data_IF_745237402536
#
_entry.id   IF_745237402536
#
_cell.length_a   1.000
_cell.length_b   1.000
_cell.length_c   1.000
_cell.angle_alpha   90.00
_cell.angle_beta   90.00
_cell.angle_gamma   90.00
#
_symmetry.space_group_name_H-M   'P 1'
#
loop_
_entity.id
_entity.type
_entity.pdbx_description
1 polymer ?
#
# COMPACT_ATOMS: atom_id res chain seq x y z
N UNK A 1 -27.85 -19.95 7.66
CA UNK A 1 -26.54 -19.17 7.38
C UNK A 1 -25.40 -19.21 8.31
N UNK A 2 -23.95 -20.15 7.74
CA UNK A 2 -22.97 -20.20 8.69
C UNK A 2 -22.57 -19.10 9.39
N UNK A 3 -23.01 -18.94 10.35
CA UNK A 3 -21.84 -18.10 11.24
C UNK A 3 -20.30 -18.55 11.75
N UNK A 4 -19.41 -17.25 11.43
CA UNK A 4 -18.34 -17.73 11.97
C UNK A 4 -17.43 -16.97 13.23
N UNK A 5 -16.89 -18.03 14.09
CA UNK A 5 -16.85 -16.60 15.16
C UNK A 5 -14.89 -16.62 15.55
N UNK A 6 -14.74 -15.91 15.02
CA UNK A 6 -12.93 -15.61 15.23
C UNK A 6 -12.83 -15.33 17.11
N UNK A 7 -11.73 -16.24 17.66
CA UNK A 7 -12.30 -16.10 19.05
C UNK A 7 -10.41 -16.20 19.55
N UNK A 8 -10.00 -14.82 20.21
CA UNK A 8 -8.37 -14.85 20.33
C UNK A 8 -7.90 -14.54 21.46
N UNK A 9 -7.03 -14.23 22.28
CA UNK A 9 -6.56 -13.98 23.50
C UNK A 9 -6.76 -11.86 23.61
N UNK A 10 -6.21 -12.03 22.74
CA UNK A 10 -6.25 -10.53 22.27
C UNK A 10 -7.18 -10.30 21.18
N UNK A 11 -7.63 -8.99 21.09
CA UNK A 11 -8.51 -8.44 19.81
C UNK A 11 -7.94 -6.79 20.04
N UNK A 12 -7.39 -6.50 18.53
CA UNK A 12 -7.55 -4.88 18.68
C UNK A 12 -8.39 -4.52 17.58
N UNK A 13 -9.57 -3.42 18.18
CA UNK A 13 -10.39 -3.09 17.21
C UNK A 13 -10.22 -2.75 15.86
N UNK A 14 -9.71 -1.32 16.86
CA UNK A 14 -8.75 -0.34 16.10
C UNK A 14 -7.12 0.09 16.87
N UNK A 15 -7.01 0.84 15.72
CA UNK A 15 -5.47 1.10 16.98
C UNK A 15 -5.78 1.81 18.38
N UNK A 16 -4.96 1.75 19.16
CA UNK A 16 -5.30 2.02 20.82
C UNK A 16 -6.40 1.60 21.45
N UNK A 17 -7.08 0.57 20.79
CA UNK A 17 -7.86 -0.43 21.72
C UNK A 17 -7.60 -1.66 21.91
N UNK A 18 -7.87 -2.36 22.78
CA UNK A 18 -7.40 -3.67 23.36
C UNK A 18 -8.33 -4.33 24.01
N UNK A 19 -8.72 -5.43 23.48
CA UNK A 19 -10.19 -6.10 23.84
C UNK A 19 -9.42 -7.73 24.57
N UNK A 20 -9.34 -8.44 25.52
CA UNK A 20 -9.04 -9.91 26.10
C UNK A 20 -10.42 -10.86 26.14
N UNK A 21 -9.30 -11.56 25.66
CA UNK A 21 -10.39 -13.23 25.57
C UNK A 21 -11.94 -12.73 24.91
N UNK A 22 -11.80 -12.35 23.72
CA UNK A 22 -12.78 -11.55 23.10
C UNK A 22 -12.89 -12.22 21.63
N UNK A 23 -14.13 -12.35 21.14
CA UNK A 23 -14.94 -13.16 20.17
C UNK A 23 -15.12 -11.73 18.71
N UNK A 24 -14.50 -12.02 17.67
CA UNK A 24 -15.46 -11.12 16.47
C UNK A 24 -16.31 -12.36 15.35
N UNK A 25 -17.52 -11.63 15.62
CA UNK A 25 -18.28 -12.41 14.87
C UNK A 25 -18.70 -12.13 13.37
N UNK A 26 -18.38 -13.27 12.57
CA UNK A 26 -18.78 -12.97 10.81
C UNK A 26 -19.87 -13.40 10.35
N UNK A 27 -20.97 -12.47 9.41
CA UNK A 27 -21.95 -13.14 9.04
C UNK A 27 -21.79 -13.12 7.62
N UNK A 28 -22.56 -13.89 6.88
CA UNK A 28 -23.03 -13.57 5.45
C UNK A 28 -23.09 -12.14 5.36
N UNK A 29 -22.43 -11.30 4.22
CA UNK A 29 -21.72 -12.54 3.44
C UNK A 29 -19.98 -12.66 3.57
N UNK A 30 -19.68 -11.61 5.00
CA UNK A 30 -18.33 -11.91 5.61
C UNK A 30 -17.98 -10.64 6.24
N UNK A 31 -19.49 -9.77 6.95
CA UNK A 31 -19.57 -8.90 7.72
C UNK A 31 -18.60 -8.96 8.67
N UNK A 32 -18.41 -8.17 9.64
CA UNK A 32 -18.37 -8.55 10.87
C UNK A 32 -20.16 -8.11 11.60
N UNK A 33 -20.92 -8.77 12.46
CA UNK A 33 -21.85 -8.74 13.20
C UNK A 33 -21.54 -7.84 14.60
N UNK A 34 -20.52 -8.61 14.99
CA UNK A 34 -21.00 -8.39 16.86
C UNK A 34 -18.96 -8.22 17.05
N UNK A 35 -18.47 -7.56 18.01
CA UNK A 35 -17.60 -8.20 18.36
C UNK A 35 -17.47 -8.39 20.46
N UNK A 36 -17.50 -8.74 20.83
CA UNK A 36 -17.47 -8.87 22.48
C UNK A 36 -16.38 -10.09 23.16
N UNK A 37 -16.69 -9.65 24.48
CA UNK A 37 -15.82 -10.49 25.83
C UNK A 37 -16.01 -12.13 25.26
N UNK A 38 -15.90 -13.32 25.27
CA UNK A 38 -15.45 -14.30 24.83
C UNK A 38 -16.32 -14.84 26.02
N UNK A 39 -16.91 -15.59 26.64
CA UNK A 39 -17.87 -15.84 27.92
C UNK A 39 -18.25 -17.65 27.32
N UNK A 40 -18.08 -18.23 26.38
CA UNK A 40 -18.64 -19.10 26.50
C UNK A 40 -19.62 -19.68 24.96
N UNK A 41 -19.05 -20.97 24.19
CA UNK A 41 -19.17 -21.20 23.45
C UNK A 41 -21.17 -20.97 22.79
N UNK A 42 -21.31 -20.29 21.63
CA UNK A 42 -22.77 -19.93 21.51
C UNK A 42 -23.51 -21.09 21.49
N UNK A 43 -24.27 -21.20 22.04
CA UNK A 43 -25.40 -22.79 22.17
C UNK A 43 -26.48 -23.09 21.02
N UNK A 44 -25.67 -22.60 19.48
CA UNK A 44 -26.14 -22.96 18.24
C UNK A 44 -25.12 -23.62 17.65
N UNK A 45 -25.63 -24.58 16.95
CA UNK A 45 -24.98 -26.12 16.54
C UNK A 45 -24.36 -25.37 15.06
N UNK A 46 -24.64 -24.50 14.46
CA UNK A 46 -24.97 -23.89 13.38
C UNK A 46 -23.77 -22.76 12.93
N UNK A 47 -22.89 -22.43 14.10
CA UNK A 47 -21.76 -21.36 14.55
C UNK A 47 -20.31 -22.20 14.41
N UNK A 48 -20.03 -21.86 13.46
CA UNK A 48 -18.08 -22.19 13.44
C UNK A 48 -17.29 -21.64 14.50
N UNK A 49 -16.91 -22.00 15.58
CA UNK A 49 -15.95 -21.26 16.09
C UNK A 49 -14.12 -21.91 15.71
N UNK A 50 -13.33 -20.91 15.60
CA UNK A 50 -12.35 -20.89 15.20
C UNK A 50 -11.29 -20.32 16.51
N UNK A 51 -11.00 -21.03 17.10
CA UNK A 51 -10.13 -20.62 18.20
C UNK A 51 -8.57 -20.33 18.01
N UNK A 52 -8.23 -19.20 17.98
CA UNK A 52 -6.53 -18.93 17.95
C UNK A 52 -5.85 -18.94 19.10
N UNK A 53 -6.53 -19.30 20.32
CA UNK A 53 -5.42 -19.54 21.52
C UNK A 53 -4.85 -18.13 21.93
N UNK A 54 -3.25 -18.33 21.94
CA UNK A 54 -2.65 -17.19 22.89
C UNK A 54 -1.94 -16.17 21.05
N UNK A 55 -3.15 -15.44 20.62
CA UNK A 55 -2.96 -14.70 19.73
C UNK A 55 -3.58 -13.34 19.76
N UNK A 56 -3.13 -12.67 18.60
CA UNK A 56 -4.10 -11.34 18.26
C UNK A 56 -4.47 -11.20 17.19
N UNK A 57 -5.45 -10.83 17.03
CA UNK A 57 -6.43 -10.40 15.89
C UNK A 57 -6.83 -9.02 15.76
N UNK A 58 -6.33 -8.06 14.58
CA UNK A 58 -6.64 -7.13 14.13
C UNK A 58 -7.16 -6.96 12.74
N UNK A 59 -7.48 -5.47 12.11
CA UNK A 59 -7.96 -5.49 11.41
C UNK A 59 -7.07 -5.55 10.23
N UNK A 60 -7.19 -6.07 9.17
CA UNK A 60 -6.44 -6.88 8.13
C UNK A 60 -5.21 -5.82 7.55
N UNK A 61 -3.85 -6.06 7.52
CA UNK A 61 -2.80 -5.22 7.27
C UNK A 61 -3.10 -4.44 5.46
N UNK A 62 -2.84 -3.17 5.46
CA UNK A 62 -3.06 -2.61 4.03
C UNK A 62 -1.79 -2.72 3.99
N UNK A 63 -1.65 -2.91 2.21
CA UNK A 63 -0.83 -2.37 1.97
C UNK A 63 -0.50 -1.07 1.11
N UNK A 64 -0.44 0.40 1.15
CA UNK A 64 -1.02 1.46 0.48
C UNK A 64 -0.53 1.50 -1.05
N UNK A 65 0.99 1.08 -1.20
CA UNK A 65 1.67 1.38 -1.96
C UNK A 65 2.61 -0.69 -2.52
N UNK A 66 2.92 -0.67 -3.58
CA UNK A 66 3.76 -1.68 -3.91
C UNK A 66 3.69 -1.56 -5.90
N UNK A 67 5.05 -2.43 -5.76
CA UNK A 67 4.92 -2.81 -7.41
C UNK A 67 5.44 -4.36 -7.28
N UNK A 68 4.30 -5.11 -7.32
CA UNK A 68 4.72 -6.87 -7.49
C UNK A 68 5.37 -7.09 -8.99
N UNK A 69 5.42 -6.56 -9.71
CA UNK A 69 6.00 -6.58 -11.02
C UNK A 69 7.84 -6.59 -10.51
N UNK A 70 8.24 -5.87 -9.44
CA UNK A 70 9.49 -5.64 -8.99
C UNK A 70 9.90 -7.39 -8.19
N UNK A 71 8.88 -7.89 -8.25
CA UNK A 71 9.40 -8.80 -7.01
C UNK A 71 10.55 -9.87 -6.93
N UNK A 72 10.97 -10.24 -8.76
CA UNK A 72 11.89 -10.96 -8.97
C UNK A 72 13.03 -10.00 -8.87
N UNK A 73 13.38 -8.73 -8.73
CA UNK A 73 14.88 -7.94 -7.95
C UNK A 73 14.61 -7.93 -6.55
N UNK A 74 15.60 -9.02 -6.40
CA UNK A 74 16.01 -9.11 -4.84
C UNK A 74 16.49 -7.47 -4.66
N UNK A 75 16.25 -7.08 -3.46
CA UNK A 75 16.96 -5.93 -3.19
C UNK A 75 18.49 -6.08 -3.22
N UNK A 76 19.24 -5.27 -3.51
CA UNK A 76 21.25 -5.24 -4.07
C UNK A 76 21.54 -5.43 -2.23
N UNK A 77 22.42 -6.26 -2.23
CA UNK A 77 22.86 -5.86 -1.32
C UNK A 77 23.74 -4.59 -0.68
N UNK A 78 24.18 -4.15 -1.91
CA UNK A 78 24.84 -2.15 -1.58
C UNK A 78 23.61 -1.89 -2.07
N UNK A 79 23.62 -0.56 -1.49
CA UNK A 79 22.64 0.47 -1.78
C UNK A 79 23.54 1.32 -3.16
N UNK A 80 22.65 1.71 -4.12
CA UNK A 80 22.78 2.10 -5.33
C UNK A 80 23.64 3.39 -5.30
N UNK A 81 25.22 3.62 -6.35
CA UNK A 81 25.50 5.08 -5.96
C UNK A 81 24.57 5.78 -6.37
N UNK A 82 23.53 6.02 -7.02
CA UNK A 82 22.36 7.00 -7.17
C UNK A 82 21.05 6.36 -7.46
N UNK A 83 19.91 7.41 -7.42
CA UNK A 83 18.71 6.37 -7.76
C UNK A 83 18.27 6.84 -9.47
N UNK A 84 18.93 6.98 -9.76
CA UNK A 84 19.02 7.33 -11.33
C UNK A 84 19.62 5.84 -11.95
N UNK A 85 20.72 5.83 -11.61
CA UNK A 85 21.69 4.60 -12.08
C UNK A 85 20.54 3.43 -11.39
N UNK A 86 19.80 3.52 -10.51
CA UNK A 86 19.41 2.49 -9.92
C UNK A 86 17.46 2.13 -10.71
N UNK A 87 17.88 2.90 -11.27
CA UNK A 87 16.43 3.23 -12.31
C UNK A 87 16.74 2.95 -13.74
N UNK A 88 18.12 3.03 -13.93
CA UNK A 88 18.52 2.41 -15.51
C UNK A 88 18.40 0.61 -14.93
N UNK A 89 19.17 0.29 -13.60
CA UNK A 89 19.66 -0.98 -13.45
C UNK A 89 17.94 -1.39 -13.74
N UNK A 90 16.98 -1.11 -12.89
CA UNK A 90 15.75 -1.79 -12.85
C UNK A 90 14.94 -1.63 -14.22
N UNK A 91 15.26 -0.97 -15.15
CA UNK A 91 14.68 -0.50 -16.76
C UNK A 91 15.41 -1.74 -17.26
N UNK A 92 16.57 -1.99 -17.32
CA UNK A 92 17.38 -3.03 -17.72
C UNK A 92 17.13 -4.27 -17.54
N UNK A 93 16.79 -5.07 -16.49
CA UNK A 93 16.36 -5.64 -15.93
C UNK A 93 14.97 -6.18 -16.41
N UNK A 94 13.90 -5.41 -16.43
CA UNK A 94 12.35 -5.64 -17.04
C UNK A 94 12.36 -5.68 -18.56
N UNK A 95 13.10 -5.49 -19.33
CA UNK A 95 13.15 -5.59 -20.42
C UNK A 95 13.88 -6.88 -21.14
N UNK A 96 14.33 -7.36 -20.10
CA UNK A 96 14.79 -9.25 -20.55
C UNK A 96 13.39 -10.24 -19.56
N UNK A 97 12.47 -9.59 -19.18
CA UNK A 97 11.45 -10.57 -18.74
C UNK A 97 10.57 -10.48 -19.79
N UNK A 98 10.10 -11.84 -19.81
CA UNK A 98 8.81 -12.67 -20.74
C UNK A 98 7.60 -11.71 -19.75
N UNK A 99 6.34 -11.94 -20.73
CA UNK A 99 5.03 -11.95 -19.90
C UNK A 99 4.35 -12.90 -19.02
N UNK A 100 5.31 -14.18 -19.05
CA UNK A 100 4.75 -15.12 -18.27
C UNK A 100 5.95 -15.24 -16.83
N UNK A 101 7.05 -14.12 -17.12
CA UNK A 101 7.86 -13.69 -16.11
C UNK A 101 7.16 -12.82 -15.07
N UNK A 102 6.73 -11.90 -15.86
CA UNK A 102 5.85 -10.96 -15.08
C UNK A 102 4.79 -11.60 -14.15
N UNK A 103 3.86 -12.10 -15.01
CA UNK A 103 2.81 -12.98 -14.59
C UNK A 103 3.38 -13.30 -13.14
N UNK A 104 4.20 -14.47 -13.24
CA UNK A 104 4.83 -15.42 -11.99
C UNK A 104 4.90 -14.36 -10.82
N UNK A 105 5.94 -13.35 -10.91
CA UNK A 105 6.09 -12.15 -10.20
C UNK A 105 5.26 -11.75 -9.53
N UNK A 106 4.90 -11.36 -10.21
CA UNK A 106 3.12 -10.10 -9.87
C UNK A 106 2.19 -11.47 -8.66
N UNK A 107 2.11 -12.79 -8.97
CA UNK A 107 1.58 -13.91 -8.41
C UNK A 107 2.42 -14.36 -6.85
N UNK A 108 3.33 -14.57 -6.98
CA UNK A 108 4.54 -14.32 -6.05
C UNK A 108 4.44 -13.33 -4.79
N UNK A 109 4.53 -12.19 -5.30
CA UNK A 109 4.64 -11.23 -4.32
C UNK A 109 3.53 -10.96 -3.47
N UNK A 110 1.75 -10.99 -4.45
CA UNK A 110 0.51 -10.95 -3.90
C UNK A 110 0.84 -12.14 -2.35
N UNK A 111 1.11 -13.45 -2.82
CA UNK A 111 1.48 -14.36 -1.91
C UNK A 111 2.03 -13.99 -0.83
N UNK A 112 3.54 -13.42 -0.84
CA UNK A 112 3.83 -12.88 0.24
C UNK A 112 3.27 -11.80 1.25
N UNK A 113 2.42 -10.73 0.43
CA UNK A 113 1.88 -9.81 0.98
C UNK A 113 0.39 -10.70 1.78
N UNK A 114 -0.01 -11.53 1.02
CA UNK A 114 -1.06 -12.12 2.15
C UNK A 114 -0.47 -13.17 3.40
N UNK A 115 0.74 -13.88 2.55
CA UNK A 115 1.40 -14.68 4.12
C UNK A 115 2.02 -13.61 4.83
N UNK A 116 2.12 -12.39 5.42
CA UNK A 116 2.28 -11.68 6.23
C UNK A 116 1.37 -10.84 6.91
N UNK A 117 -0.33 -10.99 6.70
CA UNK A 117 -1.30 -10.28 7.44
C UNK A 117 -1.63 -9.40 6.03
N UNK A 118 -1.31 -9.28 5.41
CA UNK A 118 -1.77 -8.53 4.40
C UNK A 118 -3.21 -8.31 3.80
N UNK A 119 -4.51 -7.67 3.24
CA UNK A 119 -5.16 -8.42 3.25
C UNK A 119 -6.11 -7.06 1.60
N UNK A 120 -5.25 -5.87 1.99
CA UNK A 120 -5.67 -4.94 0.83
C UNK A 120 -4.39 -4.23 0.06
N UNK A 121 -4.21 -4.63 -0.97
CA UNK A 121 -3.12 -3.89 -1.73
C UNK A 121 -3.69 -2.92 -2.41
N UNK A 122 -3.04 -1.60 -3.10
CA UNK A 122 -2.55 -0.32 -3.90
C UNK A 122 -1.34 -1.14 -4.82
N UNK A 123 -1.29 -1.90 -6.07
CA UNK A 123 -0.76 -2.01 -6.54
C UNK A 123 -0.47 -1.28 -8.07
N UNK A 124 0.80 -0.98 -8.23
CA UNK A 124 1.50 -0.09 -9.27
C UNK A 124 1.07 -0.94 -10.64
N UNK A 125 0.46 -1.05 -11.38
CA UNK A 125 0.53 -1.83 -12.70
C UNK A 125 1.34 -1.35 -13.52
N UNK A 126 2.33 -1.13 -14.49
CA UNK A 126 3.26 -0.49 -15.27
C UNK A 126 3.52 -1.28 -16.86
N UNK A 127 3.17 -2.64 -16.57
CA UNK A 127 2.64 -3.53 -17.79
C UNK A 127 1.87 -3.81 -18.26
N UNK A 128 0.36 -3.23 -17.29
CA UNK A 128 -1.54 -3.53 -17.35
C UNK A 128 -0.86 -4.79 -17.10
N UNK A 129 -0.46 -5.71 -16.46
CA UNK A 129 -0.99 -7.44 -16.58
C UNK A 129 -1.46 -7.46 -15.24
N UNK A 130 -1.01 -6.71 -14.34
CA UNK A 130 -1.50 -7.25 -12.45
C UNK A 130 -3.14 -7.97 -12.15
N UNK A 131 -4.12 -7.09 -13.75
CA UNK A 131 -5.18 -7.67 -13.43
C UNK A 131 -5.57 -8.67 -13.63
N UNK A 132 -4.88 -9.39 -14.73
CA UNK A 132 -5.16 -10.44 -15.35
C UNK A 132 -3.93 -11.51 -14.15
N UNK A 133 -3.14 -11.12 -13.55
CA UNK A 133 -2.61 -11.74 -12.95
C UNK A 133 -3.22 -12.51 -11.55
N UNK A 134 -3.76 -11.00 -11.02
CA UNK A 134 -3.94 -10.86 -9.41
C UNK A 134 -5.74 -11.78 -9.32
N UNK A 135 -6.31 -12.13 -10.41
CA UNK A 135 -7.65 -12.45 -10.81
C UNK A 135 -8.03 -13.68 -9.66
N UNK A 136 -7.18 -14.84 -9.77
CA UNK A 136 -7.81 -15.46 -8.15
C UNK A 136 -7.25 -15.78 -6.85
N UNK A 137 -6.08 -14.68 -6.95
CA UNK A 137 -5.31 -14.38 -5.34
C UNK A 137 -6.75 -13.88 -4.40
N UNK A 138 -6.72 -14.34 -3.39
CA UNK A 138 -7.70 -14.19 -2.50
C UNK A 138 -7.59 -13.10 -1.35
N UNK A 139 -6.90 -11.41 -1.53
CA UNK A 139 -6.78 -10.73 -1.09
C UNK A 139 -7.90 -9.14 -2.17
N UNK A 140 -7.96 -8.22 -1.52
CA UNK A 140 -8.25 -7.12 -2.21
C UNK A 140 -7.09 -6.51 -3.01
N UNK A 141 -7.21 -6.00 -3.66
CA UNK A 141 -6.14 -4.98 -4.71
C UNK A 141 -7.45 -3.57 -5.19
N UNK A 142 -6.57 -2.34 -5.03
CA UNK A 142 -7.00 -1.18 -6.28
C UNK A 142 -5.04 -1.34 -6.95
N UNK A 143 -5.53 -1.71 -8.03
CA UNK A 143 -4.70 -1.91 -9.21
C UNK A 143 -4.58 -0.43 -10.12
N UNK A 144 -3.70 0.56 -9.36
CA UNK A 144 -3.18 1.92 -10.50
C UNK A 144 -2.13 1.20 -11.46
N UNK A 145 -2.88 1.45 -12.63
CA UNK A 145 -2.38 1.41 -14.21
C UNK A 145 -1.82 2.65 -14.23
N UNK A 146 -0.48 2.41 -14.24
CA UNK A 146 0.74 3.40 -14.90
C UNK A 146 0.56 4.17 -16.14
N UNK A 147 0.81 4.91 -16.32
CA UNK A 147 1.59 5.90 -17.59
C UNK A 147 2.88 6.70 -17.19
N UNK A 148 3.49 6.27 -18.54
CA UNK A 148 4.98 6.99 -18.46
C UNK A 148 5.20 7.78 -19.88
N UNK A 149 4.84 9.17 -19.65
CA UNK A 149 5.47 10.01 -20.99
C UNK A 149 5.49 11.28 -21.13
N UNK A 150 6.36 11.83 -21.49
CA UNK A 150 7.37 13.06 -21.73
C UNK A 150 6.82 14.08 -22.82
N UNK A 151 6.93 12.96 -23.77
CA UNK A 151 6.76 13.70 -25.35
C UNK A 151 5.03 13.34 -25.84
N UNK A 152 4.36 14.49 -26.50
CA UNK A 152 2.92 14.90 -26.75
C UNK A 152 2.74 13.62 -27.68
N UNK A 153 3.23 13.03 -27.66
CA UNK A 153 3.10 11.54 -29.27
C UNK A 153 2.62 10.31 -28.68
N UNK A 154 4.39 10.48 -27.61
CA UNK A 154 3.66 8.96 -26.41
C UNK A 154 2.71 9.22 -25.10
N UNK A 155 2.41 10.56 -25.28
CA UNK A 155 1.65 10.70 -23.89
C UNK A 155 -0.44 10.42 -24.44
N UNK A 156 -0.28 10.67 -25.92
CA UNK A 156 -1.37 10.15 -26.34
C UNK A 156 -1.76 8.51 -26.86
N UNK A 157 -0.40 8.25 -26.72
CA UNK A 157 -0.77 7.03 -27.17
C UNK A 157 -0.63 5.84 -25.68
N UNK A 158 -0.17 6.75 -24.75
CA UNK A 158 -0.39 6.42 -23.03
C UNK A 158 -1.37 6.50 -22.75
N UNK A 159 -2.80 7.28 -22.69
CA UNK A 159 -3.97 7.82 -22.62
C UNK A 159 -4.72 6.30 -23.36
N UNK A 160 -4.54 6.46 -24.49
CA UNK A 160 -5.05 5.36 -25.33
C UNK A 160 -5.05 3.73 -24.82
N UNK A 161 -4.29 3.68 -24.42
CA UNK A 161 -3.54 2.26 -23.47
C UNK A 161 -4.31 2.34 -22.28
N UNK A 162 -4.36 3.81 -21.44
CA UNK A 162 -5.05 3.50 -20.14
C UNK A 162 -6.23 3.39 -20.26
N UNK A 163 -6.69 4.06 -21.10
CA UNK A 163 -8.71 3.88 -21.44
C UNK A 163 -9.09 2.56 -21.53
N UNK A 164 -8.12 1.78 -22.89
CA UNK A 164 -8.05 0.77 -23.27
C UNK A 164 -8.59 -0.42 -21.72
N UNK A 165 -7.20 -0.43 -21.32
CA UNK A 165 -7.04 -0.86 -19.74
C UNK A 165 -8.01 -0.82 -18.99
N UNK A 166 -8.13 0.48 -18.81
CA UNK A 166 -9.87 0.77 -16.95
C UNK A 166 -11.10 0.66 -17.65
N UNK A 167 -11.54 0.35 -19.78
CA UNK A 167 -12.64 0.00 -19.57
C UNK A 167 -12.77 -1.65 -19.65
N UNK A 168 -11.95 -2.69 -19.10
CA UNK A 168 -12.00 -3.80 -19.11
C UNK A 168 -13.09 -3.94 -17.88
N UNK A 169 -13.76 -4.48 -17.55
CA UNK A 169 -14.36 -5.20 -16.25
C UNK A 169 -13.69 -5.97 -15.14
N UNK A 170 -13.28 -5.53 -14.27
CA UNK A 170 -12.82 -6.11 -12.62
C UNK A 170 -12.96 -7.48 -12.94
N UNK A 171 -12.01 -8.07 -12.54
CA UNK A 171 -11.77 -9.73 -13.28
C UNK A 171 -12.50 -10.40 -11.85
N UNK A 172 -12.52 -9.89 -10.83
CA UNK A 172 -12.70 -10.69 -9.47
C UNK A 172 -13.50 -9.26 -8.88
N UNK A 173 -14.74 -9.90 -7.73
CA UNK A 173 -15.19 -9.03 -6.44
C UNK A 173 -13.88 -8.30 -5.51
N UNK A 174 -12.77 -8.97 -5.51
CA UNK A 174 -11.76 -7.90 -4.46
C UNK A 174 -10.85 -7.47 -5.70
N UNK A 175 -11.20 -6.78 -6.97
CA UNK A 175 -10.76 -6.17 -7.99
C UNK A 175 -11.06 -4.45 -7.77
N UNK A 176 -10.33 -3.88 -7.95
CA UNK A 176 -10.98 -2.73 -8.53
C UNK A 176 -9.63 -1.25 -9.14
N UNK A 177 -9.89 -0.34 -10.14
CA UNK A 177 -8.37 -0.36 -11.32
C UNK A 177 -8.76 1.34 -11.01
N UNK A 178 -7.73 1.77 -11.10
CA UNK A 178 -7.28 3.44 -10.42
C UNK A 178 -6.63 4.02 -11.55
N UNK A 179 -5.73 5.06 -11.84
CA UNK A 179 -4.97 5.71 -12.58
C UNK A 179 -3.38 5.91 -11.80
N UNK A 180 -2.52 5.80 -12.32
CA UNK A 180 -1.37 6.07 -11.61
C UNK A 180 -0.01 7.08 -13.06
N UNK A 181 -0.20 8.29 -12.73
CA UNK A 181 0.71 9.15 -13.63
C UNK A 181 2.28 8.74 -12.91
N UNK A 182 3.18 8.66 -13.24
CA UNK A 182 4.49 7.70 -12.47
C UNK A 182 4.88 8.85 -11.17
N UNK A 183 5.63 9.56 -11.85
CA UNK A 183 5.79 10.78 -11.51
C UNK A 183 6.28 12.51 -11.61
N UNK A 184 6.55 13.57 -11.29
CA UNK A 184 6.49 14.54 -12.06
C UNK A 184 7.94 15.01 -13.29
N UNK A 185 8.57 13.78 -13.05
CA UNK A 185 10.17 13.60 -13.75
C UNK A 185 10.00 12.72 -14.88
N UNK A 186 8.38 12.16 -15.28
CA UNK A 186 8.75 11.18 -15.95
C UNK A 186 7.18 11.00 -16.99
N UNK A 187 6.16 12.12 -16.70
CA UNK A 187 4.95 12.93 -17.18
C UNK A 187 4.70 13.41 -17.27
N UNK A 188 4.66 13.98 -18.31
CA UNK A 188 4.18 15.88 -18.77
C UNK A 188 3.23 15.92 -18.65
N UNK A 189 2.86 17.89 -18.50
CA UNK A 189 2.28 18.39 -17.65
C UNK A 189 0.56 17.68 -18.21
N UNK A 190 0.39 17.73 -19.26
CA UNK A 190 -1.07 17.42 -20.38
C UNK A 190 -1.35 16.08 -20.39
N UNK A 191 -0.16 15.00 -19.89
CA UNK A 191 -0.92 13.79 -19.49
C UNK A 191 -1.05 13.95 -17.91
N UNK A 192 -0.58 14.51 -17.39
CA UNK A 192 -0.93 15.00 -15.48
C UNK A 192 -2.50 15.65 -15.83
N UNK A 193 -2.81 15.92 -16.58
CA UNK A 193 -3.87 17.02 -16.56
C UNK A 193 -5.50 15.82 -17.32
N UNK A 194 -4.93 15.13 -18.07
CA UNK A 194 -5.61 14.13 -18.83
C UNK A 194 -6.14 13.03 -18.04
N UNK A 195 -5.14 12.62 -17.09
CA UNK A 195 -5.61 11.18 -15.95
C UNK A 195 -6.03 11.73 -14.63
N UNK A 196 -5.77 13.23 -14.74
CA UNK A 196 -6.69 13.99 -13.42
C UNK A 196 -7.77 13.72 -13.82
N UNK A 197 -8.19 14.13 -14.63
CA UNK A 197 -9.52 14.49 -15.75
C UNK A 197 -10.16 13.19 -15.43
N UNK A 198 -9.35 11.88 -16.01
CA UNK A 198 -9.75 10.66 -16.33
C UNK A 198 -10.48 10.13 -15.11
N UNK A 199 -9.08 10.60 -13.99
CA UNK A 199 -9.75 9.88 -12.51
C UNK A 199 -11.28 10.65 -12.00
N UNK A 200 -11.24 11.49 -12.04
CA UNK A 200 -12.91 12.63 -11.99
C UNK A 200 -13.66 11.99 -12.26
N UNK A 201 -13.63 11.70 -13.78
CA UNK A 201 -14.70 11.52 -14.48
C UNK A 201 -14.88 9.97 -14.00
N UNK A 202 -14.22 9.35 -13.65
CA UNK A 202 -14.43 7.75 -13.01
C UNK A 202 -14.66 7.79 -11.42
N UNK A 203 -14.87 8.53 -10.84
CA UNK A 203 -14.45 8.48 -9.44
C UNK A 203 -14.12 7.52 -9.15
N UNK A 204 -12.52 7.43 -9.88
CA UNK A 204 -11.99 6.69 -9.07
C UNK A 204 -10.33 7.38 -7.98
N UNK A 205 -9.38 6.50 -7.83
CA UNK A 205 -8.23 7.90 -6.65
C UNK A 205 -7.11 7.80 -8.27
N UNK A 206 -6.45 8.56 -7.93
CA UNK A 206 -5.24 8.87 -8.74
C UNK A 206 -3.74 8.71 -7.86
N UNK A 207 -2.73 7.66 -7.73
CA UNK A 207 -1.93 7.78 -6.85
C UNK A 207 0.06 7.94 -8.09
N UNK A 208 0.74 9.12 -7.53
CA UNK A 208 1.53 9.29 -8.14
C UNK A 208 3.36 9.33 -7.14
N UNK A 209 4.38 9.03 -7.88
CA UNK A 209 5.30 9.43 -6.91
C UNK A 209 5.48 10.40 -7.14
N UNK A 210 5.87 11.09 -5.73
CA UNK A 210 6.36 12.65 -5.23
C UNK A 210 7.26 12.70 -4.36
N UNK A 211 7.91 13.95 -5.00
CA UNK A 211 9.16 14.42 -3.98
C UNK A 211 10.06 13.12 -3.17
N UNK A 212 10.18 12.32 -4.10
CA UNK A 212 10.87 11.26 -3.47
C UNK A 212 12.20 11.21 -3.73
N UNK A 213 13.10 12.29 -4.24
CA UNK A 213 14.62 12.92 -4.16
C UNK A 213 15.06 13.88 -4.63
N UNK A 214 16.01 14.34 -3.89
CA UNK A 214 16.53 15.80 -4.24
C UNK A 214 16.83 15.78 -5.39
N UNK A 215 17.09 15.18 -6.15
CA UNK A 215 17.38 15.37 -7.50
C UNK A 215 16.03 15.48 -8.07
N UNK A 216 14.97 14.86 -7.94
CA UNK A 216 13.75 15.29 -8.65
C UNK A 216 13.19 16.71 -8.17
N UNK A 217 13.63 17.53 -7.04
CA UNK A 217 13.35 18.60 -6.97
C UNK A 217 14.19 19.32 -7.60
N UNK A 218 15.50 19.46 -7.41
CA UNK A 218 16.57 20.26 -8.58
C UNK A 218 16.23 20.13 -9.99
N UNK A 219 16.00 18.89 -10.40
CA UNK A 219 15.00 19.11 -11.80
C UNK A 219 13.75 19.78 -12.20
N UNK A 220 12.95 19.55 -11.45
CA UNK A 220 11.87 20.21 -11.62
C UNK A 220 11.98 21.88 -11.38
N UNK A 221 12.88 22.39 -10.49
CA UNK A 221 13.18 23.84 -10.24
C UNK A 221 14.02 24.61 -11.21
N UNK A 222 15.13 23.68 -11.67
CA UNK A 222 16.12 24.29 -12.65
C UNK A 222 16.34 23.37 -14.17
N UNK A 223 15.61 21.99 -14.53
CA UNK A 223 15.87 21.59 -15.42
C UNK A 223 17.15 21.00 -15.82
N UNK A 224 17.81 20.94 -14.58
CA UNK A 224 19.42 20.62 -14.53
C UNK A 224 19.76 18.93 -13.65
N UNK A 225 20.48 18.66 -13.44
CA UNK A 225 20.81 17.81 -12.10
C UNK A 225 20.60 16.43 -13.14
N UNK A 226 21.16 15.20 -11.98
CA UNK A 226 20.88 13.99 -12.48
C UNK A 226 19.82 13.22 -13.63
N UNK A 227 18.81 13.82 -13.17
CA UNK A 227 17.26 13.60 -14.05
C UNK A 227 17.77 14.23 -15.49
N UNK A 228 18.09 15.14 -15.55
CA UNK A 228 18.26 15.96 -16.92
C UNK A 228 19.44 14.69 -17.87
N UNK A 229 20.62 14.07 -17.13
CA UNK A 229 21.51 13.59 -17.77
C UNK A 229 20.73 12.34 -18.32
N UNK A 230 20.04 11.65 -17.46
CA UNK A 230 19.26 10.18 -17.37
C UNK A 230 18.00 10.30 -18.37
N UNK A 231 16.82 11.28 -18.51
CA UNK A 231 15.99 11.21 -19.25
C UNK A 231 16.78 11.62 -20.83
N UNK A 232 17.58 12.29 -20.79
CA UNK A 232 17.93 12.91 -22.16
C UNK A 232 19.04 11.46 -22.51
N UNK A 233 19.55 10.71 -21.88
CA UNK A 233 20.45 9.11 -22.42
C UNK A 233 18.88 8.32 -22.48
N UNK A 234 18.55 8.45 -22.10
CA UNK A 234 16.85 7.43 -22.60
C UNK A 234 16.48 8.10 -23.84
N UNK A 235 16.63 9.61 -24.79
CA UNK A 235 15.91 9.88 -25.76
C UNK A 235 14.48 10.24 -24.93
N UNK A 236 13.95 10.43 -23.64
CA UNK A 236 12.86 10.59 -23.27
C UNK A 236 12.38 12.02 -23.12
N UNK A 237 13.89 12.96 -22.99
CA UNK A 237 13.31 14.46 -22.43
C UNK A 237 13.12 15.01 -24.39
N UNK A 238 11.72 15.72 -24.58
CA UNK A 238 11.34 16.43 -25.91
C UNK A 238 12.63 17.21 -25.98
N UNK A 239 13.11 17.92 -27.38
CA UNK A 239 13.23 19.17 -27.45
C UNK A 239 12.90 20.53 -27.42
N UNK A 240 13.50 21.38 -26.26
CA UNK A 240 13.40 22.62 -25.72
C UNK A 240 12.18 22.37 -24.30
N UNK A 241 12.09 21.29 -23.87
CA UNK A 241 11.68 21.00 -22.78
C UNK A 241 11.96 22.14 -21.55
N UNK A 242 11.58 22.59 -21.01
CA UNK A 242 11.43 23.82 -20.07
C UNK A 242 11.07 23.09 -18.42
N UNK A 243 11.57 23.38 -17.41
CA UNK A 243 11.59 22.57 -16.16
C UNK A 243 10.12 23.67 -15.97
N UNK A 244 9.31 23.36 -14.67
CA UNK A 244 8.22 23.76 -14.23
C UNK A 244 8.65 25.31 -13.78
N UNK A 245 9.99 25.00 -12.87
CA UNK A 245 9.97 26.11 -11.90
C UNK A 245 9.33 26.25 -10.62
N UNK A 246 8.89 24.76 -10.28
CA UNK A 246 8.23 24.96 -8.87
C UNK A 246 8.28 23.52 -8.06
N UNK A 247 8.32 23.55 -6.86
CA UNK A 247 8.23 23.06 -5.71
C UNK A 247 7.19 21.70 -6.17
N UNK A 248 7.55 20.12 -6.17
CA UNK A 248 6.82 19.26 -6.55
C UNK A 248 5.25 19.01 -6.36
N UNK A 249 5.03 19.28 -5.11
CA UNK A 249 3.69 19.44 -4.76
C UNK A 249 2.92 20.95 -5.54
N UNK A 250 3.33 22.11 -5.24
CA UNK A 250 3.24 23.55 -6.02
C UNK A 250 2.83 23.09 -7.55
N UNK A 251 3.54 22.29 -8.50
CA UNK A 251 3.54 21.70 -9.43
C UNK A 251 2.18 20.92 -9.72
N UNK A 252 2.18 19.87 -9.03
CA UNK A 252 1.06 18.86 -9.02
C UNK A 252 -0.33 19.57 -9.15
N UNK A 253 -0.23 20.13 -7.60
CA UNK A 253 -1.61 21.40 -7.58
C UNK A 253 -1.76 22.39 -8.87
N UNK A 254 -0.96 22.87 -8.84
CA UNK A 254 -1.09 23.81 -10.88
C UNK A 254 -2.01 22.98 -11.63
N UNK A 255 -1.38 21.67 -11.83
CA UNK A 255 -2.14 21.06 -12.76
C UNK A 255 -3.13 20.22 -12.25
N UNK A 256 -4.20 20.56 -11.18
CA UNK A 256 -5.34 20.25 -10.75
C UNK A 256 -5.21 18.58 -10.08
N UNK A 257 -3.96 17.98 -9.63
CA UNK A 257 -3.92 16.72 -9.45
C UNK A 257 -4.49 16.53 -7.94
N UNK A 258 -4.52 17.82 -7.20
CA UNK A 258 -4.21 17.69 -5.87
C UNK A 258 -6.54 18.30 -5.85
N UNK A 259 -6.67 18.69 -6.52
CA UNK A 259 -8.47 18.85 -6.53
C UNK A 259 -8.89 16.89 -5.90
N UNK A 260 -8.30 16.21 -6.58
CA UNK A 260 -8.38 14.51 -6.13
C UNK A 260 -8.50 14.31 -4.90
N UNK A 261 -8.79 12.93 -4.22
CA UNK A 261 -8.46 12.64 -3.07
C UNK A 261 -6.72 11.77 -3.67
N UNK A 262 -5.70 12.40 -4.24
CA UNK A 262 -4.82 11.71 -4.29
C UNK A 262 -3.98 11.26 -3.61
N UNK A 263 -3.75 10.34 -3.96
CA UNK A 263 -2.27 9.71 -3.21
C UNK A 263 -1.06 9.74 -3.56
N UNK A 264 -0.50 10.60 -2.58
CA UNK A 264 1.27 11.25 -2.91
C UNK A 264 2.15 9.70 -2.29
N UNK A 265 3.06 9.45 -3.44
CA UNK A 265 3.77 8.25 -2.50
C UNK A 265 5.19 9.02 -2.05
N UNK A 266 5.82 8.25 -1.24
CA UNK A 266 6.87 9.21 -0.39
C UNK A 266 6.60 10.00 0.00
N UNK A 267 6.87 11.38 -0.76
CA UNK A 267 7.02 12.47 -0.43
C UNK A 267 8.11 12.82 0.86
N UNK A 268 9.31 12.25 0.67
CA UNK A 268 10.20 12.71 1.76
C UNK A 268 11.14 13.93 1.90
N UNK A 269 10.67 14.78 0.61
CA UNK A 269 11.46 15.72 0.49
C UNK A 269 10.25 17.35 0.74
N UNK A 270 9.41 17.41 1.86
CA UNK A 270 8.67 18.45 1.43
C UNK A 270 8.75 19.51 2.17
N UNK A 271 8.50 20.92 1.88
CA UNK A 271 8.83 22.20 2.83
C UNK A 271 7.25 22.14 3.45
N UNK A 272 7.38 23.11 4.10
CA UNK A 272 5.94 23.79 4.95
C UNK A 272 4.62 23.95 4.27
N UNK A 273 4.89 24.87 2.75
CA UNK A 273 3.66 24.90 2.15
C UNK A 273 3.98 23.95 1.14
N UNK A 274 3.99 23.03 0.52
CA UNK A 274 3.64 21.38 0.36
C UNK A 274 2.57 21.02 1.73
N UNK A 275 2.84 20.58 2.82
CA UNK A 275 2.44 20.37 3.50
C UNK A 275 1.16 20.81 3.68
N UNK A 276 0.85 22.35 3.64
CA UNK A 276 -0.06 23.35 3.93
C UNK A 276 -0.87 22.74 2.74
N UNK A 277 -0.99 22.50 1.70
CA UNK A 277 -1.52 21.94 0.40
C UNK A 277 -2.22 20.86 0.36
N UNK A 278 -1.03 19.80 0.52
CA UNK A 278 -1.97 18.25 0.94
C UNK A 278 -2.82 18.36 1.83
N UNK A 279 -2.28 19.05 2.71
CA UNK A 279 -3.63 18.99 3.68
C UNK A 279 -4.72 20.02 3.43
N UNK A 280 -4.77 20.58 2.82
CA UNK A 280 -5.83 21.77 2.73
C UNK A 280 -6.88 20.96 1.32
N UNK A 281 -6.16 19.85 0.74
CA UNK A 281 -7.02 19.29 -0.43
C UNK A 281 -7.05 17.70 0.07
N UNK A 282 -6.90 17.43 1.22
CA UNK A 282 -6.90 16.28 1.78
C UNK A 282 -6.82 15.10 0.84
N UNK A 283 -5.31 15.42 0.07
CA UNK A 283 -4.56 14.10 -0.02
C UNK A 283 -3.85 13.21 1.08
N UNK A 284 -3.83 11.77 0.79
CA UNK A 284 -3.09 11.17 1.06
C UNK A 284 -1.64 10.67 1.27
N UNK A 285 -0.63 10.70 2.36
CA UNK A 285 0.81 10.57 1.73
C UNK A 285 0.75 9.41 2.24
N UNK A 286 1.60 8.13 1.02
CA UNK A 286 2.21 6.98 1.34
C UNK A 286 3.64 6.90 2.12
N UNK A 287 4.14 6.66 3.29
CA UNK A 287 5.51 6.35 3.60
C UNK A 287 5.76 5.00 3.28
N UNK A 288 7.30 4.81 3.07
CA UNK A 288 7.74 3.75 2.35
C UNK A 288 8.97 3.38 3.53
N UNK A 289 9.37 3.21 4.85
CA UNK A 289 10.22 3.20 5.70
C UNK A 289 11.28 2.51 5.27
N UNK A 290 11.15 1.04 4.63
CA UNK A 290 12.78 0.34 4.51
C UNK A 290 12.90 0.59 3.47
N UNK A 291 12.29 1.27 2.11
CA UNK A 291 12.80 1.89 0.99
C UNK A 291 13.32 2.91 1.16
N UNK A 292 12.70 4.03 1.92
CA UNK A 292 13.60 5.04 2.10
C UNK A 292 14.89 4.88 3.31
N UNK A 293 15.27 4.08 3.65
CA UNK A 293 16.35 3.50 4.23
C UNK A 293 17.29 3.22 3.40
N UNK A 294 17.15 2.53 2.45
CA UNK A 294 17.66 1.41 1.31
C UNK A 294 18.15 2.35 0.42
N UNK A 295 17.57 3.72 0.47
CA UNK A 295 18.01 4.85 -0.36
C UNK A 295 18.80 5.83 0.58
N UNK A 296 19.01 6.00 1.77
CA UNK A 296 19.34 6.40 2.82
C UNK A 296 19.03 8.20 2.50
N UNK A 297 17.91 8.15 2.60
CA UNK A 297 17.25 10.15 2.56
C UNK A 297 17.38 10.37 3.97
N UNK A 298 17.48 11.66 3.76
CA UNK A 298 17.55 12.30 5.01
C UNK A 298 15.84 12.30 5.72
N UNK A 299 16.00 12.39 7.31
CA UNK A 299 14.57 11.52 7.94
C UNK A 299 12.99 12.34 7.45
N UNK A 300 12.62 10.91 7.20
CA UNK A 300 10.89 11.39 6.42
C UNK A 300 10.37 12.34 7.51
N UNK A 301 9.53 13.20 6.82
CA UNK A 301 8.80 14.50 8.16
C UNK A 301 7.62 13.89 8.21
N UNK A 302 6.96 12.53 8.51
CA UNK A 302 6.57 11.72 8.74
C UNK A 302 5.58 12.09 10.07
N UNK A 303 6.45 12.54 11.50
CA UNK A 303 6.07 13.42 12.79
C UNK A 303 5.90 14.68 12.20
N UNK A 304 6.08 15.55 11.34
CA UNK A 304 5.23 16.56 11.24
C UNK A 304 3.98 16.47 10.37
N UNK A 305 3.72 15.48 9.37
CA UNK A 305 2.28 15.52 8.53
C UNK A 305 1.75 14.54 9.66
N UNK A 306 1.89 13.68 10.51
CA UNK A 306 0.49 13.61 11.87
C UNK A 306 0.83 14.60 12.39
N UNK A 307 1.40 15.41 12.81
CA UNK A 307 0.99 16.27 13.88
C UNK A 307 -0.28 17.18 13.33
N UNK A 308 0.16 17.58 11.92
CA UNK A 308 -0.88 18.79 10.95
C UNK A 308 -2.58 18.16 10.89
N UNK A 309 -2.06 16.73 10.96
CA UNK A 309 -3.89 15.63 10.69
C UNK A 309 -3.74 15.02 9.54
N UNK A 310 -2.24 15.40 8.47
CA UNK A 310 -2.43 14.48 7.25
C UNK A 310 -2.54 13.06 7.59
N UNK A 311 -2.94 12.12 6.18
CA UNK A 311 -3.43 10.96 6.77
C UNK A 311 -2.05 10.05 5.91
N UNK A 312 -1.56 9.53 6.48
CA UNK A 312 -0.39 9.19 6.23
C UNK A 312 -0.28 7.43 6.25
N UNK A 313 -0.25 6.76 5.52
CA UNK A 313 -0.60 5.00 5.31
C UNK A 313 0.77 4.23 4.97
N UNK A 314 1.21 3.05 5.19
CA UNK A 314 2.69 2.61 4.99
C UNK A 314 2.19 1.69 3.71
N UNK A 315 3.38 1.62 2.99
CA UNK A 315 3.22 1.00 1.54
C UNK A 315 4.78 0.27 2.01
N UNK A 316 5.29 -1.22 0.87
CA UNK A 316 6.26 -1.54 1.22
C UNK A 316 7.61 -1.09 0.01
N UNK A 317 7.11 -0.58 -0.84
CA UNK A 317 7.75 0.20 -1.95
C UNK A 317 8.03 -1.82 -3.23
N UNK A 318 8.95 -1.94 -3.40
CA UNK A 318 9.12 -3.42 -4.50
C UNK A 318 10.40 -3.90 -3.86
N UNK A 319 10.52 -4.81 -4.01
CA UNK A 319 11.82 -5.79 -3.72
C UNK A 319 12.88 -5.65 -4.54
N UNK A 320 12.86 -4.72 -5.21
CA UNK A 320 14.00 -3.83 -5.91
C UNK A 320 14.57 -2.91 -4.57
N UNK A 321 13.92 -2.07 -3.48
CA UNK A 321 14.51 -1.42 -2.96
C UNK A 321 14.00 -1.24 -1.33
N UNK A 322 13.99 -2.91 -1.31
CA UNK A 322 13.15 -3.49 0.50
C UNK A 322 13.44 -5.00 0.27
N UNK A 323 13.64 -5.73 1.39
CA UNK A 323 13.88 -7.07 1.64
C UNK A 323 12.75 -7.73 1.70
N UNK A 324 11.65 -7.13 2.20
CA UNK A 324 10.29 -7.68 1.90
C UNK A 324 8.71 -6.93 1.60
N UNK A 325 7.49 -7.77 1.16
CA UNK A 325 6.56 -7.02 1.20
C UNK A 325 5.52 -7.00 1.93
N UNK A 326 6.23 -7.05 3.60
CA UNK A 326 5.45 -7.19 4.37
C UNK A 326 5.28 -6.00 5.48
N UNK A 327 4.10 -5.38 5.58
CA UNK A 327 4.01 -3.89 5.86
C UNK A 327 4.04 -4.44 7.33
N UNK A 328 3.73 -5.80 8.58
CA UNK A 328 4.37 -5.56 9.74
C UNK A 328 5.95 -5.67 9.65
N UNK A 329 6.21 -5.76 9.00
CA UNK A 329 8.22 -5.59 8.91
C UNK A 329 8.71 -4.00 8.60
N UNK A 330 7.56 -2.98 8.12
CA UNK A 330 7.17 -1.78 8.19
C UNK A 330 7.59 -0.95 9.25
N UNK A 331 6.27 -1.93 10.19
CA UNK A 331 5.71 -1.28 11.08
C UNK A 331 7.16 -1.80 12.39
N UNK A 332 7.17 -2.59 12.39
CA UNK A 332 8.61 -3.04 13.01
C UNK A 332 9.39 -2.45 13.21
N UNK A 333 10.05 -1.66 11.59
CA UNK A 333 11.06 -0.93 11.43
C UNK A 333 10.74 0.37 11.84
N UNK A 334 9.71 0.99 11.83
CA UNK A 334 9.15 2.09 12.42
C UNK A 334 9.32 2.29 14.02
N UNK A 335 8.72 1.36 14.25
CA UNK A 335 8.48 0.79 15.85
C UNK A 335 10.39 1.11 16.48
N UNK A 336 11.26 0.68 15.50
CA UNK A 336 12.80 0.59 16.06
C UNK A 336 13.55 1.58 16.10
N UNK A 337 13.17 2.31 15.06
CA UNK A 337 14.16 3.65 14.49
C UNK A 337 13.50 4.61 14.74
N UNK A 338 12.42 4.80 14.79
CA UNK A 338 11.01 6.26 14.76
C UNK A 338 10.58 6.35 15.99
N UNK A 339 11.19 6.79 17.49
CA UNK A 339 11.00 6.76 18.70
C UNK A 339 9.62 7.79 18.87
N UNK A 340 9.77 8.89 17.90
CA UNK A 340 8.75 10.11 18.15
C UNK A 340 7.35 9.48 17.49
N UNK A 341 7.04 8.13 17.04
CA UNK A 341 6.47 7.83 16.62
C UNK A 341 5.51 6.40 18.28
N UNK A 342 4.36 6.72 18.00
CA UNK A 342 3.44 6.17 18.75
C UNK A 342 3.12 4.45 18.73
N UNK A 343 2.71 3.51 19.32
CA UNK A 343 1.96 2.72 18.58
C UNK A 343 0.81 2.47 18.06
N UNK A 344 0.18 3.22 18.37
CA UNK A 344 -1.17 3.44 18.22
C UNK A 344 -1.23 4.13 16.68
N UNK A 345 -0.08 5.28 16.58
CA UNK A 345 0.15 5.86 14.91
C UNK A 345 0.56 5.14 13.81
N UNK A 346 1.50 4.16 14.85
CA UNK A 346 1.87 3.15 13.62
C UNK A 346 0.97 2.07 13.49
N UNK A 347 0.08 0.98 13.93
CA UNK A 347 -1.10 0.79 13.69
C UNK A 347 -2.14 1.35 13.13
N UNK A 348 -2.17 2.91 13.11
CA UNK A 348 -3.25 2.91 12.27
C UNK A 348 -2.91 3.71 10.93
N UNK A 349 -1.42 3.48 10.95
CA UNK A 349 -0.33 3.78 9.47
C UNK A 349 -0.93 2.56 8.17
N UNK A 350 -0.66 1.33 9.14
CA UNK A 350 -0.82 0.07 8.77
C UNK A 350 -2.53 -0.58 8.49
N UNK A 351 -3.20 0.09 9.32
CA UNK A 351 -4.76 -0.39 9.12
C UNK A 351 -5.63 0.84 8.26
N UNK A 352 -6.16 1.36 8.79
CA UNK A 352 -7.22 2.34 8.64
C UNK A 352 -6.86 3.38 8.00
N UNK A 353 -5.18 4.26 8.02
CA UNK A 353 -4.74 5.03 7.42
C UNK A 353 -4.63 4.60 6.15
N UNK A 354 -4.37 3.28 5.74
CA UNK A 354 -4.24 2.85 4.24
C UNK A 354 -5.58 3.04 3.19
N UNK A 355 -6.59 1.90 4.16
CA UNK A 355 -7.66 1.90 3.92
C UNK A 355 -8.10 2.91 3.58
N UNK A 356 -8.46 4.32 4.05
CA UNK A 356 -8.68 5.72 4.11
C UNK A 356 -8.07 5.95 2.36
N UNK A 357 -6.50 6.01 2.64
CA UNK A 357 -5.91 6.33 1.24
C UNK A 357 -6.62 6.04 -0.31
N UNK A 358 -6.95 4.42 0.03
CA UNK A 358 -7.21 3.46 -1.20
C UNK A 358 -8.45 3.64 -1.36
N UNK A 359 -9.40 4.22 -0.15
CA UNK A 359 -10.98 4.69 -0.67
C UNK A 359 -11.94 3.29 0.14
N UNK A 360 -11.38 2.66 1.15
CA UNK A 360 -12.01 2.01 1.47
C UNK A 360 -12.21 2.02 3.02
N UNK A 361 -11.88 3.12 3.35
CA UNK A 361 -11.92 3.25 4.86
C UNK A 361 -13.47 3.21 5.78
N UNK A 362 -14.52 3.85 5.25
CA UNK A 362 -15.98 3.14 5.45
C UNK A 362 -16.12 1.62 5.52
N UNK A 363 -15.23 1.06 4.95
CA UNK A 363 -15.58 -0.83 5.24
C UNK A 363 -14.88 -1.92 5.33
N UNK A 364 -12.94 -1.33 5.36
CA UNK A 364 -12.01 -1.35 6.08
C UNK A 364 -11.28 -1.01 7.16
N UNK A 365 -10.53 -1.29 7.57
CA UNK A 365 -9.17 -0.70 8.36
C UNK A 365 -10.01 -0.56 10.22
N UNK A 366 -10.85 -1.50 10.25
CA UNK A 366 -10.96 -1.37 11.30
C UNK A 366 -11.81 -3.24 11.73
N UNK A 367 -12.20 -3.38 13.39
CA UNK A 367 -12.85 -4.52 13.18
C UNK A 367 -14.20 -3.79 13.81
N UNK A 368 -15.61 -3.17 13.13
CA UNK A 368 -16.71 -2.57 13.40
C UNK A 368 -17.32 -3.47 13.11
N UNK A 369 -18.78 -3.23 13.88
CA UNK A 369 -20.59 -3.94 12.76
C UNK A 369 -20.04 -3.87 12.05
N UNK A 370 -20.56 -3.86 10.47
CA UNK A 370 -20.91 -3.69 9.46
C UNK A 370 -19.64 -3.57 8.47
N UNK A 371 -18.39 -3.34 9.22
CA UNK A 371 -16.99 -3.70 8.22
C UNK A 371 -16.99 -4.89 7.74
N UNK A 372 -16.04 -5.05 6.91
CA UNK A 372 -15.95 -6.47 6.22
C UNK A 372 -14.95 -7.01 7.27
N UNK A 373 -15.03 -8.31 7.54
CA UNK A 373 -14.21 -9.52 8.06
C UNK A 373 -12.99 -9.45 7.66
N UNK A 374 -12.09 -8.04 7.07
CA UNK A 374 -10.54 -8.55 6.88
C UNK A 374 -9.77 -8.52 8.23
N UNK A 375 -8.93 -9.39 8.14
CA UNK A 375 -8.44 -9.54 9.80
C UNK A 375 -7.11 -10.07 9.77
N UNK A 376 -5.84 -9.74 10.24
CA UNK A 376 -5.02 -10.53 10.16
C UNK A 376 -4.91 -11.19 11.94
N UNK A 377 -4.15 -12.32 11.47
CA UNK A 377 -4.35 -12.98 12.81
C UNK A 377 -2.31 -12.91 13.51
N UNK A 378 -2.51 -12.72 14.45
CA UNK A 378 -0.57 -13.13 14.51
C UNK A 378 -0.50 -14.00 16.31
N UNK A 379 0.37 -14.86 16.32
CA UNK A 379 0.74 -15.86 17.22
C UNK A 379 1.61 -14.86 18.29
N UNK A 380 1.14 -14.93 19.44
CA UNK A 380 1.96 -14.38 20.60
C UNK A 380 2.67 -15.65 20.99
N UNK A 381 4.24 -14.62 21.63
CA UNK A 381 4.64 -16.11 22.92
C UNK A 381 3.67 -16.27 24.26
N UNK A 382 4.02 -17.82 24.50
CA UNK A 382 2.86 -17.64 26.03
C UNK A 382 4.10 -16.89 26.58
N UNK A 383 3.17 -16.32 27.68
CA UNK A 383 4.05 -15.81 29.33
C UNK A 383 4.31 -14.55 28.90
N UNK A 384 4.16 -13.80 27.88
CA UNK A 384 3.94 -12.76 27.49
C UNK A 384 3.01 -11.51 28.44
N UNK A 385 4.03 -10.62 29.25
CA UNK A 385 2.86 -9.46 30.30
C UNK A 385 1.81 -8.97 29.37
N UNK A 386 0.55 -9.18 30.27
CA UNK A 386 -0.56 -8.48 29.80
C UNK A 386 -0.59 -6.98 29.52
N UNK A 387 0.67 -6.44 29.98
CA UNK A 387 0.60 -5.01 29.48
C UNK A 387 1.63 -4.49 28.15
N UNK A 388 1.24 -3.63 27.67
CA UNK A 388 1.88 -2.82 26.40
C UNK A 388 1.48 -4.00 25.47
N UNK A 389 0.70 -4.96 25.10
CA UNK A 389 0.45 -5.54 24.02
C UNK A 389 1.18 -4.68 22.34
N UNK A 390 0.48 -3.80 21.71
CA UNK A 390 0.43 -3.27 20.70
C UNK A 390 2.74 -3.19 21.17
N UNK A 391 2.95 -2.51 22.17
CA UNK A 391 4.54 -2.60 21.73
C UNK A 391 4.98 -3.97 21.56
N UNK A 392 4.41 -4.96 22.27
CA UNK A 392 5.35 -6.33 22.27
C UNK A 392 5.38 -6.80 20.64
N UNK A 393 3.87 -6.63 20.10
CA UNK A 393 3.57 -6.56 18.92
C UNK A 393 4.37 -6.09 17.45
N UNK A 394 5.04 -4.80 17.92
CA UNK A 394 5.66 -3.79 17.22
C UNK A 394 7.19 -4.61 17.10
N UNK A 395 7.38 -5.08 18.60
CA UNK A 395 9.27 -5.51 19.12
C UNK A 395 9.30 -6.55 18.25
N UNK A 396 8.96 -7.40 17.80
CA UNK A 396 8.66 -8.33 16.99
C UNK A 396 7.92 -9.84 17.34
N UNK A 397 7.35 -9.92 18.51
CA UNK A 397 6.67 -10.74 19.00
C UNK A 397 5.69 -11.09 18.44
N UNK A 398 5.51 -11.82 17.27
CA UNK A 398 4.64 -12.64 17.01
C UNK A 398 4.49 -12.73 14.92
N UNK A 399 4.34 -13.81 15.08
CA UNK A 399 4.09 -14.09 13.52
C UNK A 399 2.75 -14.38 12.87
N UNK A 400 2.46 -14.11 11.33
CA UNK A 400 1.34 -14.09 11.19
C UNK A 400 1.17 -15.69 11.18
N UNK A 401 -0.26 -15.72 11.59
CA UNK A 401 -0.72 -16.93 11.85
C UNK A 401 -1.95 -17.27 10.57
N UNK A 402 -2.40 -16.77 10.78
CA UNK A 402 -3.57 -16.21 9.05
C UNK A 402 -3.85 -14.95 9.08
N UNK A 403 -4.42 -14.99 7.24
CA UNK A 403 -4.61 -13.92 6.82
C UNK A 403 -6.02 -13.90 6.11
N UNK A 404 -7.14 -13.30 6.83
CA UNK A 404 -8.70 -13.67 6.66
C UNK A 404 -9.30 -12.64 5.89
N UNK A 405 -9.89 -12.76 4.60
CA UNK A 405 -10.15 -11.66 3.78
C UNK A 405 -11.72 -11.91 3.53
N UNK A 406 -12.59 -11.03 3.87
CA UNK A 406 -14.25 -11.51 3.65
C UNK A 406 -14.73 -12.32 4.81
N UNK A 407 -14.21 -12.68 5.79
CA UNK A 407 -14.51 -13.44 6.95
C UNK A 407 -13.93 -14.62 6.24
N UNK A 408 -13.34 -15.34 5.50
CA UNK A 408 -12.35 -16.68 5.35
C UNK A 408 -11.21 -16.29 4.92
N UNK A 409 -10.71 -17.68 6.13
CA UNK A 409 -9.20 -17.84 5.63
C UNK A 409 -8.89 -17.77 3.93
N UNK A 410 -8.15 -17.09 4.11
CA UNK A 410 -7.55 -16.84 2.61
C UNK A 410 -5.86 -16.93 2.23
N UNK A 411 -5.26 -17.49 3.89
CA UNK A 411 -3.75 -18.39 3.62
C UNK A 411 -3.57 -17.78 5.59
N UNK A 412 -3.20 -19.00 5.61
CA UNK A 412 -2.34 -19.77 7.31
C UNK A 412 -1.61 -20.67 7.22
N UNK A 413 -0.48 -20.31 8.09
CA UNK A 413 0.94 -21.14 8.30
C UNK A 413 0.27 -22.63 9.36
N UNK A 414 -0.82 -22.53 9.61
CA UNK A 414 -1.58 -24.13 10.24
C UNK A 414 -2.34 -24.14 9.24
N UNK A 415 -1.93 -25.65 8.23
CA UNK A 415 -2.99 -25.22 7.14
C UNK A 415 -4.08 -26.95 7.69
N UNK A 416 -3.66 -27.49 8.66
CA UNK A 416 -5.02 -27.89 9.31
C UNK A 416 -5.87 -27.21 9.43
N UNK A 417 -6.36 -26.38 9.72
CA UNK A 417 -7.06 -25.22 9.96
C UNK A 417 -8.08 -25.08 8.48
N UNK A 418 -7.77 -25.12 7.55
CA UNK A 418 -7.90 -25.20 6.22
C UNK A 418 -9.03 -26.33 5.94
N UNK A 419 -8.94 -27.17 7.03
CA UNK A 419 -9.79 -28.31 6.45
C UNK A 419 -11.25 -28.55 7.48
N UNK A 420 -11.14 -27.63 7.94
CA UNK A 420 -12.69 -27.79 8.84
C UNK A 420 -13.79 -27.22 8.28
N UNK A 421 -14.12 -27.60 7.05
CA UNK A 421 -15.11 -26.86 6.33
C UNK A 421 -15.49 -27.41 4.86
N UNK A 422 -15.96 -28.93 5.38
CA UNK A 422 -16.56 -29.57 4.19
C UNK A 422 -17.76 -29.52 4.62
#
# INVERSE_FOLDING_TARGET
MIRTVHIAKYVIPEAGMLLRNAAVHVSDPGRISRLEPWQSPPPNLETKVVDWGCAIILPGLVNAHTHLELTHLPGQEKRPASFTQWLAEVIREKQRWSRADIQETIIRGARQSLASGTTLLGEISSSGISREALKHEKLRKLIFEEVIALTPEKAGEAMAALNQRLDRPDPDAFSSSSVSPHAPYSVSPELYRATAELARARHTRLATHLAETKQELEFLASGTGEFRSFLCGLGALPPGWMPPGLAPVAYLDKLGVLDLPAILIHCNYLDEDSMVRILSRSCSVVYCPRSHAYFGHEPHPVRRLLDMGINVALGTDSLASNESLSVLDEMRYLFRNRKDLKCDEIIRMATINGAVALGFGNVLGRLRRGYWADMTVLRMPEGLADRNIEAQLLEGAGECLATIVQGRIAWTSAPGMLTGGA
#
